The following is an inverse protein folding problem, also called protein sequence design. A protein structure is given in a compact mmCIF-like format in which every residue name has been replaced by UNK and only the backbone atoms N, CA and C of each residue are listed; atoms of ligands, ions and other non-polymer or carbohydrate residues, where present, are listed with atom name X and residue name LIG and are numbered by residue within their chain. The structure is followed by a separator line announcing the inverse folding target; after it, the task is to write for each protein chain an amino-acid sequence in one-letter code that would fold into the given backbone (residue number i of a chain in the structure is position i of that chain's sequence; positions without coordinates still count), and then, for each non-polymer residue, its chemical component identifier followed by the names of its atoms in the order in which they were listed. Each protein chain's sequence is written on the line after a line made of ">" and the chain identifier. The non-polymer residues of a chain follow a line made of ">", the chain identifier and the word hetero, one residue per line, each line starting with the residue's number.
data_IF_518493493711
#
_entry.id   IF_518493493711
#
_cell.length_a   1.000
_cell.length_b   1.000
_cell.length_c   1.000
_cell.angle_alpha   90.00
_cell.angle_beta   90.00
_cell.angle_gamma   90.00
#
_symmetry.space_group_name_H-M   'P 1'
#
loop_
_entity.id
_entity.type
_entity.pdbx_description
1 polymer ?
#
# COMPACT_ATOMS: atom_id res chain seq x y z
N UNK A 1 -3.64 4.33 10.45
CA UNK A 1 -4.18 5.21 9.92
C UNK A 1 -5.34 5.04 8.97
N UNK A 2 -6.38 5.33 8.98
CA UNK A 2 -7.47 4.95 8.02
C UNK A 2 -7.67 5.65 6.59
N UNK A 3 -7.73 4.67 6.40
CA UNK A 3 -7.43 5.63 4.21
C UNK A 3 -8.38 4.28 3.65
N UNK A 4 -9.23 5.01 2.53
CA UNK A 4 -10.20 4.34 1.60
C UNK A 4 -10.33 5.70 0.34
N UNK A 5 -9.46 4.48 -0.54
CA UNK A 5 -10.35 4.97 -2.23
C UNK A 5 -11.81 4.35 -2.71
N UNK A 6 -12.14 5.09 -3.46
CA UNK A 6 -13.85 4.52 -3.98
C UNK A 6 -13.41 3.84 -5.33
N UNK A 7 -12.64 4.03 -5.97
CA UNK A 7 -11.98 3.57 -7.17
C UNK A 7 -10.66 2.91 -7.65
N UNK A 8 -10.04 2.46 -8.93
CA UNK A 8 -8.57 2.20 -9.01
C UNK A 8 -8.23 0.77 -7.98
N UNK A 9 -9.09 -0.22 -7.81
CA UNK A 9 -8.87 -1.29 -6.95
C UNK A 9 -9.47 -1.78 -7.99
N UNK A 10 -8.94 -3.04 -8.42
CA UNK A 10 -9.76 -4.75 -8.74
C UNK A 10 -9.30 -5.97 -8.06
N UNK A 11 -9.80 -6.74 -7.98
CA UNK A 11 -9.35 -8.37 -7.77
C UNK A 11 -10.04 -9.30 -8.78
N UNK A 12 -9.16 -9.73 -9.80
CA UNK A 12 -9.80 -10.50 -10.83
C UNK A 12 -8.66 -11.73 -10.74
N UNK A 13 -8.75 -12.86 -11.73
CA UNK A 13 -7.94 -14.30 -12.23
C UNK A 13 -7.31 -14.37 -11.14
N UNK A 14 -8.22 -15.00 -10.06
CA UNK A 14 -7.94 -15.95 -8.88
C UNK A 14 -8.49 -17.12 -8.86
N UNK A 15 -7.87 -18.02 -8.23
CA UNK A 15 -8.22 -19.61 -8.22
C UNK A 15 -9.44 -19.91 -8.02
N UNK A 16 -10.12 -20.19 -8.77
CA UNK A 16 -11.85 -20.88 -8.65
C UNK A 16 -11.79 -22.51 -7.79
N UNK A 17 -12.47 -22.63 -6.99
CA UNK A 17 -12.65 -24.25 -6.60
C UNK A 17 -14.32 -24.29 -6.39
N UNK A 18 -14.94 -25.55 -5.92
CA UNK A 18 -16.48 -25.68 -5.93
C UNK A 18 -16.95 -24.84 -4.79
N UNK A 19 -16.09 -24.16 -3.81
CA UNK A 19 -16.95 -23.01 -2.92
C UNK A 19 -16.76 -21.51 -3.50
N UNK A 20 -15.63 -21.23 -4.40
CA UNK A 20 -15.51 -20.17 -4.90
C UNK A 20 -16.93 -19.46 -5.41
N UNK A 21 -17.42 -18.80 -4.77
CA UNK A 21 -18.73 -17.60 -5.64
C UNK A 21 -18.38 -15.97 -6.01
N UNK A 22 -17.18 -15.48 -5.39
CA UNK A 22 -16.50 -14.41 -5.37
C UNK A 22 -16.60 -14.08 -7.30
N UNK A 23 -17.10 -12.75 -7.43
CA UNK A 23 -17.06 -12.52 -9.17
C UNK A 23 -15.87 -11.94 -9.09
N UNK A 24 -15.03 -12.35 -10.49
CA UNK A 24 -14.09 -10.60 -10.76
C UNK A 24 -14.84 -9.53 -10.66
N UNK A 25 -13.85 -8.83 -10.35
CA UNK A 25 -14.42 -6.83 -10.18
C UNK A 25 -13.26 -6.27 -10.72
N UNK A 26 -13.30 -5.80 -11.58
CA UNK A 26 -11.60 -4.83 -12.25
C UNK A 26 -12.32 -3.23 -11.65
N UNK A 27 -13.62 -2.70 -10.78
CA UNK A 27 -13.68 -1.63 -10.02
C UNK A 27 -14.13 -2.18 -8.56
N UNK A 28 -13.43 -1.54 -7.70
CA UNK A 28 -14.00 -1.70 -6.47
C UNK A 28 -13.89 -0.91 -5.12
N UNK A 29 -14.42 -0.45 -4.16
CA UNK A 29 -13.44 0.61 -3.01
C UNK A 29 -12.63 -0.66 -2.64
N UNK A 30 -11.48 0.28 -1.95
CA UNK A 30 -10.72 -0.44 -1.20
C UNK A 30 -10.69 0.73 -0.01
N UNK A 31 -10.49 0.19 1.39
CA UNK A 31 -10.70 0.73 2.61
C UNK A 31 -9.50 -0.32 3.69
N UNK A 32 -8.75 0.16 4.22
CA UNK A 32 -8.10 -0.61 5.07
C UNK A 32 -7.51 0.64 6.57
N UNK A 33 -7.25 0.08 7.50
CA UNK A 33 -6.47 0.49 8.34
C UNK A 33 -5.24 -0.19 8.90
N UNK A 34 -4.21 0.89 8.12
CA UNK A 34 -2.78 0.85 8.07
C UNK A 34 -2.04 0.17 9.06
N UNK A 35 -1.37 -0.53 9.19
CA UNK A 35 -0.29 -0.78 10.57
C UNK A 35 0.96 -1.17 9.81
N UNK A 36 1.68 -0.70 10.02
CA UNK A 36 3.25 -0.70 9.56
C UNK A 36 4.28 -0.97 10.46
N UNK A 37 5.42 -1.42 10.66
CA UNK A 37 6.39 -1.59 11.43
C UNK A 37 7.59 -1.74 10.55
N UNK A 38 8.99 -1.31 10.65
CA UNK A 38 10.15 -1.32 10.29
C UNK A 38 11.47 -1.14 11.91
N UNK A 39 12.61 -1.87 11.37
CA UNK A 39 13.42 -2.01 12.47
C UNK A 39 14.89 -1.30 11.34
N UNK A 40 15.23 0.10 12.18
CA UNK A 40 16.61 0.33 11.56
C UNK A 40 17.50 0.22 12.15
N UNK A 41 18.62 -0.33 11.15
CA UNK A 41 19.81 -0.72 10.88
C UNK A 41 21.02 -0.15 12.19
N UNK A 42 20.61 1.26 12.29
CA UNK A 42 21.38 1.65 13.47
C UNK A 42 20.45 2.71 14.36
N UNK A 43 20.55 3.71 15.31
CA UNK A 43 20.19 4.57 15.89
C UNK A 43 20.84 5.40 15.88
N UNK A 44 22.09 6.11 15.46
CA UNK A 44 22.77 7.41 15.13
C UNK A 44 22.49 8.06 14.32
N UNK A 45 22.30 9.35 14.34
CA UNK A 45 22.44 10.45 13.28
C UNK A 45 20.96 9.91 12.25
N UNK A 46 20.01 9.17 12.90
CA UNK A 46 18.92 8.98 12.64
C UNK A 46 17.65 10.29 13.11
N UNK A 47 17.36 11.05 12.13
CA UNK A 47 15.51 11.64 12.26
C UNK A 47 15.13 10.91 12.40
N UNK A 48 14.00 10.46 13.46
CA UNK A 48 13.01 9.32 13.53
C UNK A 48 12.08 10.32 13.21
N UNK A 49 11.57 11.45 13.50
CA UNK A 49 10.65 12.01 13.12
C UNK A 49 10.39 12.38 11.58
N UNK A 50 11.60 12.37 10.65
CA UNK A 50 11.47 12.70 9.26
C UNK A 50 11.54 11.44 8.77
N UNK A 51 11.93 10.47 9.20
CA UNK A 51 12.07 8.87 9.07
C UNK A 51 10.46 8.68 9.02
N UNK A 52 9.47 8.83 9.96
CA UNK A 52 8.36 8.29 10.29
C UNK A 52 7.21 8.83 9.50
N UNK A 53 7.78 10.04 9.22
CA UNK A 53 6.57 10.99 8.21
C UNK A 53 6.29 10.71 6.54
N UNK A 54 8.36 10.29 6.35
CA UNK A 54 8.34 9.33 4.62
C UNK A 54 8.27 8.10 4.83
N UNK A 55 7.77 7.15 5.81
CA UNK A 55 7.27 6.06 5.60
C UNK A 55 5.65 6.75 5.25
N UNK A 56 4.96 7.37 6.29
CA UNK A 56 3.77 7.57 6.15
C UNK A 56 3.02 7.94 4.84
N UNK A 57 4.09 9.20 4.11
CA UNK A 57 3.86 10.04 2.94
C UNK A 57 4.09 9.01 1.79
N UNK A 58 5.11 7.71 2.37
CA UNK A 58 5.54 6.71 0.82
C UNK A 58 3.93 5.73 0.89
N UNK A 59 3.77 5.30 2.13
CA UNK A 59 2.74 4.80 2.07
C UNK A 59 1.09 5.45 1.71
N UNK A 60 0.89 6.64 1.64
CA UNK A 60 -0.52 7.40 1.46
C UNK A 60 -0.34 7.71 -0.12
N UNK A 61 0.99 7.81 -0.88
CA UNK A 61 1.35 7.42 -2.51
C UNK A 61 1.00 6.54 -2.82
N UNK A 62 1.35 5.51 -2.25
CA UNK A 62 1.45 3.89 -2.97
C UNK A 62 -0.01 3.54 -3.21
N UNK A 63 -0.93 4.19 -1.87
CA UNK A 63 -2.44 3.76 -1.43
C UNK A 63 -2.88 4.50 -2.58
N UNK A 64 -3.02 5.79 -2.78
CA UNK A 64 -3.86 6.76 -3.51
C UNK A 64 -3.22 6.58 -5.00
N UNK A 65 -1.97 6.96 -4.96
CA UNK A 65 -1.29 7.29 -6.74
C UNK A 65 -1.31 9.14 -7.00
N UNK A 66 -1.59 9.36 -8.24
CA UNK A 66 -1.34 10.49 -8.37
C UNK A 66 -2.39 11.17 -8.01
N UNK A 67 -3.16 12.57 -7.50
CA UNK A 67 -4.05 13.21 -7.26
C UNK A 67 -4.93 13.64 -8.31
N UNK A 68 -4.58 13.27 -9.45
CA UNK A 68 -5.87 13.93 -10.48
C UNK A 68 -5.87 12.35 -11.32
N UNK A 69 -5.09 11.25 -11.18
CA UNK A 69 -5.83 10.41 -11.61
C UNK A 69 -6.07 8.88 -10.91
N UNK A 70 -5.90 9.04 -9.50
CA UNK A 70 -4.75 7.54 -8.62
C UNK A 70 -4.25 7.07 -9.73
N UNK A 71 -4.53 5.35 -8.78
CA UNK A 71 -3.12 4.43 -9.65
C UNK A 71 -4.07 3.15 -9.57
N UNK A 72 -3.94 2.29 -10.38
CA UNK A 72 -4.79 0.96 -10.33
C UNK A 72 -4.10 0.22 -9.32
N UNK A 73 -4.71 -0.20 -8.62
CA UNK A 73 -4.38 -1.93 -7.73
C UNK A 73 -4.79 -2.80 -7.91
N UNK A 74 -4.62 -3.66 -8.76
CA UNK A 74 -4.71 -4.92 -9.06
C UNK A 74 -4.99 -6.20 -7.88
N UNK A 75 -4.27 -6.31 -6.58
CA UNK A 75 -4.43 -6.60 -5.42
C UNK A 75 -3.67 -5.82 -4.19
N UNK A 76 -4.14 -6.35 -3.12
CA UNK A 76 -3.63 -5.74 -1.84
C UNK A 76 -2.69 -6.39 -1.82
N UNK A 77 -1.75 -7.12 -2.04
CA UNK A 77 -0.51 -7.88 -2.06
C UNK A 77 0.66 -6.89 -2.42
N UNK A 78 0.38 -6.30 -4.18
CA UNK A 78 0.71 -5.58 -4.90
C UNK A 78 1.52 -4.61 -4.11
N UNK A 79 0.24 -3.65 -3.34
CA UNK A 79 0.50 -2.43 -3.39
C UNK A 79 1.07 -2.26 -1.95
N UNK A 80 0.76 -3.58 -1.33
CA UNK A 80 1.81 -3.71 0.11
C UNK A 80 3.19 -4.09 -0.32
N UNK A 81 3.84 -4.39 -1.21
CA UNK A 81 4.57 -4.56 -1.47
C UNK A 81 5.47 -3.89 -2.23
N UNK A 82 4.91 -2.77 -2.98
CA UNK A 82 5.40 -1.75 -3.26
C UNK A 82 5.63 -0.85 -2.60
N UNK A 83 4.98 -1.22 -1.69
CA UNK A 83 5.38 0.05 -0.76
C UNK A 83 6.65 0.05 0.14
N UNK A 84 5.83 -1.37 0.58
CA UNK A 84 7.66 -1.80 1.52
C UNK A 84 9.38 -1.49 0.43
N UNK A 85 9.25 -2.08 -0.85
CA UNK A 85 10.16 -1.72 -1.50
C UNK A 85 10.64 0.25 -1.46
N UNK A 86 9.76 0.62 -1.92
CA UNK A 86 10.13 2.08 -1.78
C UNK A 86 10.67 3.06 -0.70
N UNK A 87 9.79 2.04 0.35
CA UNK A 87 10.12 2.99 1.61
C UNK A 87 11.73 2.16 2.12
N UNK A 88 12.28 1.55 2.09
CA UNK A 88 13.59 0.80 1.76
C UNK A 88 14.65 1.51 1.03
N UNK A 89 14.00 1.74 -0.18
CA UNK A 89 14.46 2.58 -1.24
C UNK A 89 14.60 4.27 -0.44
N UNK A 90 13.88 4.56 -0.05
CA UNK A 90 13.88 6.28 0.55
C UNK A 90 14.22 6.57 1.84
N UNK A 91 14.52 5.11 2.19
CA UNK A 91 15.26 5.16 4.22
C UNK A 91 16.86 4.10 3.98
N UNK A 92 17.54 4.26 3.82
CA UNK A 92 18.92 3.36 4.12
C UNK A 92 18.91 3.11 5.38
N UNK A 93 18.61 3.87 6.54
CA UNK A 93 18.86 3.22 7.97
C UNK A 93 17.58 1.92 8.37
#
# INVERSE_FOLDING_TARGET
>A
MKVLKTTQSGFENFFRDRFTTLQDAKDRCFCTTVYSRWRYNKVHGIDFDAAWKCVKETIIEKFAGPYDRGEYSPSVQKTLYETQVLVLERIPE
#
